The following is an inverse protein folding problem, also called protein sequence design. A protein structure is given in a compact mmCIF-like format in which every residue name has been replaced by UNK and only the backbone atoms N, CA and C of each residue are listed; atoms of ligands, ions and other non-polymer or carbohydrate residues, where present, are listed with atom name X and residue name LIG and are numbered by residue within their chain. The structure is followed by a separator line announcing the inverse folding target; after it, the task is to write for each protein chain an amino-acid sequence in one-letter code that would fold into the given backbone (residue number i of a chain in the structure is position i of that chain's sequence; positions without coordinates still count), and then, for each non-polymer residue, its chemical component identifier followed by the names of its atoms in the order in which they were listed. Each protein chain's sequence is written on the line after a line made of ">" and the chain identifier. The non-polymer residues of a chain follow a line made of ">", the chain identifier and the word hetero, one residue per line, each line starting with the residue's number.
data_IF_677295599919
#
_entry.id   IF_677295599919
#
_cell.length_a   1.000
_cell.length_b   1.000
_cell.length_c   1.000
_cell.angle_alpha   90.00
_cell.angle_beta   90.00
_cell.angle_gamma   90.00
#
_symmetry.space_group_name_H-M   'P 1'
#
loop_
_entity.id
_entity.type
_entity.pdbx_description
1 polymer ?
#
# COMPACT_ATOMS: atom_id res chain seq x y z
N UNK A 1 37.50 -11.85 8.53
CA UNK A 1 37.22 -12.16 7.86
C UNK A 1 35.67 -12.36 7.74
N UNK A 2 34.94 -13.28 8.95
CA UNK A 2 33.32 -13.72 9.24
C UNK A 2 33.04 -12.28 9.35
N UNK A 3 33.61 -11.75 10.22
CA UNK A 3 33.06 -10.02 10.93
C UNK A 3 32.73 -9.19 9.78
N UNK A 4 33.61 -9.47 9.08
CA UNK A 4 33.18 -7.99 7.69
C UNK A 4 32.32 -8.67 6.64
N UNK A 5 31.97 -10.47 6.53
CA UNK A 5 30.98 -10.62 6.03
C UNK A 5 29.69 -10.45 6.53
N UNK A 6 29.42 -10.75 8.01
CA UNK A 6 28.78 -10.30 8.61
C UNK A 6 28.07 -8.86 8.52
N UNK A 7 28.98 -8.11 8.38
CA UNK A 7 28.74 -6.60 8.49
C UNK A 7 28.20 -6.33 7.29
N UNK A 8 28.51 -6.61 5.80
CA UNK A 8 28.22 -6.33 4.87
C UNK A 8 26.43 -7.26 4.67
N UNK A 9 26.45 -8.14 4.69
CA UNK A 9 25.16 -8.88 5.11
C UNK A 9 24.13 -7.82 5.83
N UNK A 10 24.50 -7.53 6.92
CA UNK A 10 23.52 -6.76 7.72
C UNK A 10 23.61 -5.44 6.79
N UNK A 11 24.30 -4.94 6.25
CA UNK A 11 24.20 -3.25 5.94
C UNK A 11 23.05 -3.88 4.20
N UNK A 12 23.43 -4.37 3.89
CA UNK A 12 22.29 -5.38 2.86
C UNK A 12 20.90 -5.48 2.96
N UNK A 13 20.51 -6.21 4.31
CA UNK A 13 19.52 -6.57 4.92
C UNK A 13 18.55 -5.46 5.47
N UNK A 14 19.39 -4.04 6.33
CA UNK A 14 18.63 -3.39 6.86
C UNK A 14 18.61 -2.24 5.42
N UNK A 15 18.69 -2.73 4.57
CA UNK A 15 18.20 -1.63 3.55
C UNK A 15 17.10 -2.18 2.70
N UNK A 16 16.74 -3.95 2.76
CA UNK A 16 15.61 -4.29 1.90
C UNK A 16 14.62 -3.42 2.82
N UNK A 17 13.18 -3.65 2.32
CA UNK A 17 11.81 -3.16 2.50
C UNK A 17 10.73 -2.98 1.27
N UNK A 18 9.67 -3.00 1.96
CA UNK A 18 8.54 -2.62 1.33
C UNK A 18 8.52 -1.05 1.57
N UNK A 19 8.74 -0.45 0.76
CA UNK A 19 8.96 1.13 0.26
C UNK A 19 7.89 0.90 -0.62
N UNK A 20 6.31 1.75 -0.03
CA UNK A 20 5.48 2.74 -0.62
C UNK A 20 6.50 3.82 -1.23
N UNK A 21 6.52 4.08 -2.59
CA UNK A 21 7.55 5.30 -3.32
C UNK A 21 5.80 6.01 -3.09
N UNK A 22 6.09 6.66 -2.19
CA UNK A 22 5.61 8.25 -2.64
C UNK A 22 7.07 8.83 -2.79
N UNK A 23 6.90 9.58 -3.95
CA UNK A 23 8.59 9.88 -4.87
C UNK A 23 10.04 9.64 -3.90
N UNK A 24 10.98 9.54 -4.93
CA UNK A 24 11.94 9.56 -4.93
C UNK A 24 12.31 10.87 -3.99
N UNK A 25 13.02 10.70 -2.50
CA UNK A 25 12.82 11.77 -1.53
C UNK A 25 14.13 13.15 -1.98
N UNK A 26 13.32 14.01 -3.14
CA UNK A 26 13.28 15.30 -3.33
C UNK A 26 13.37 15.63 -1.84
N UNK A 27 14.26 16.62 -1.53
CA UNK A 27 14.55 16.89 -0.22
C UNK A 27 13.44 18.21 0.02
N UNK A 28 12.55 18.10 -0.74
CA UNK A 28 11.62 19.44 -0.62
C UNK A 28 10.62 19.41 1.23
N UNK A 29 10.82 20.07 1.73
CA UNK A 29 10.10 20.22 3.16
C UNK A 29 8.66 20.77 3.19
N UNK A 30 8.12 20.07 4.14
CA UNK A 30 6.38 20.68 3.53
C UNK A 30 6.53 21.87 4.12
N UNK A 31 5.57 22.48 3.57
CA UNK A 31 5.57 23.77 4.56
C UNK A 31 4.66 23.75 5.94
N UNK A 32 4.88 24.42 6.44
CA UNK A 32 4.41 25.00 7.90
C UNK A 32 3.19 24.71 8.04
N UNK A 33 2.50 23.69 8.66
CA UNK A 33 1.11 23.19 8.92
C UNK A 33 0.42 24.90 9.25
N UNK A 34 -0.96 25.29 8.96
CA UNK A 34 -1.46 26.11 9.43
C UNK A 34 -2.12 25.55 10.93
N UNK A 35 -2.30 24.16 11.41
CA UNK A 35 -2.24 23.77 12.86
C UNK A 35 -1.79 22.22 12.60
N UNK A 36 -1.38 22.05 14.05
CA UNK A 36 -1.21 20.66 13.95
C UNK A 36 -2.15 19.58 15.21
N UNK A 37 -2.25 18.85 15.19
CA UNK A 37 -3.17 18.11 16.00
C UNK A 37 -2.56 16.98 16.30
N UNK A 38 -2.74 16.83 17.69
CA UNK A 38 -2.63 15.51 18.48
C UNK A 38 -3.75 14.68 18.45
N UNK A 39 -3.82 13.32 18.11
CA UNK A 39 -4.58 12.26 17.83
C UNK A 39 -4.81 11.18 18.51
N UNK A 40 -5.25 10.11 19.20
CA UNK A 40 -4.89 8.91 19.78
C UNK A 40 -4.18 8.09 18.62
N UNK A 41 -2.84 7.67 18.89
CA UNK A 41 -2.29 6.83 18.22
C UNK A 41 -1.43 7.87 16.80
N UNK A 42 -1.98 8.39 16.62
CA UNK A 42 -1.01 9.69 15.78
C UNK A 42 -1.11 11.16 15.79
N UNK A 43 -1.40 11.65 14.30
CA UNK A 43 -1.56 13.57 14.43
C UNK A 43 -2.01 13.71 13.13
N UNK A 44 -2.54 14.69 13.34
CA UNK A 44 -2.51 15.22 11.93
C UNK A 44 -1.86 16.83 11.42
N UNK A 45 -1.52 17.34 10.25
CA UNK A 45 -1.07 18.14 9.88
C UNK A 45 -2.44 18.97 8.91
N UNK A 46 -2.80 20.22 8.82
CA UNK A 46 -3.97 21.21 8.40
C UNK A 46 -3.60 22.20 7.98
N UNK A 47 -3.88 21.89 6.65
CA UNK A 47 -3.49 23.15 5.52
C UNK A 47 -4.84 23.89 5.04
N UNK A 48 -4.55 24.80 5.36
CA UNK A 48 -5.86 25.82 4.45
C UNK A 48 -6.34 26.08 3.75
N UNK A 49 -7.33 26.25 2.96
CA UNK A 49 -7.32 26.42 1.71
C UNK A 49 -6.77 28.04 1.20
N UNK A 50 -6.53 28.14 0.21
CA UNK A 50 -6.12 29.56 -0.44
C UNK A 50 -6.94 30.78 0.37
N UNK A 51 -6.80 31.72 1.21
CA UNK A 51 -7.59 32.82 1.28
C UNK A 51 -8.21 32.63 2.64
N UNK A 52 -8.30 31.38 3.02
CA UNK A 52 -9.58 30.95 4.33
C UNK A 52 -8.43 30.80 5.71
N UNK A 53 -9.56 30.87 6.24
CA UNK A 53 -8.39 30.95 8.09
C UNK A 53 -9.21 30.08 8.85
N UNK A 54 -9.31 29.00 8.58
CA UNK A 54 -10.04 28.00 9.64
C UNK A 54 -10.58 26.73 8.50
N UNK A 55 -11.19 25.26 8.70
CA UNK A 55 -11.77 24.26 8.55
C UNK A 55 -12.70 25.04 7.36
N UNK A 56 -12.35 24.86 6.26
CA UNK A 56 -13.46 24.85 5.44
C UNK A 56 -13.45 24.04 4.24
N UNK A 57 -14.60 23.42 3.96
CA UNK A 57 -14.46 22.51 2.85
C UNK A 57 -13.68 21.40 3.01
N UNK A 58 -13.70 20.25 4.25
CA UNK A 58 -12.27 19.56 4.45
C UNK A 58 -11.95 18.42 3.88
N UNK A 59 -10.95 18.19 3.37
CA UNK A 59 -10.42 16.67 2.90
C UNK A 59 -9.64 16.13 3.79
N UNK A 60 -10.27 15.07 4.21
CA UNK A 60 -9.13 13.82 5.71
C UNK A 60 -8.85 13.01 4.38
N UNK A 61 -7.61 13.21 4.30
CA UNK A 61 -6.80 11.90 4.23
C UNK A 61 -5.59 11.30 4.86
N UNK A 62 -6.01 9.60 5.40
CA UNK A 62 -4.63 8.52 5.51
C UNK A 62 -3.34 8.63 5.58
N UNK A 63 -2.00 8.33 5.88
CA UNK A 63 -1.02 8.07 5.89
C UNK A 63 -1.39 6.75 4.94
N UNK A 64 -0.44 6.07 4.42
CA UNK A 64 -0.16 4.52 4.01
C UNK A 64 0.72 3.66 4.80
N UNK A 65 0.89 2.26 4.56
CA UNK A 65 1.95 1.64 5.23
C UNK A 65 3.34 1.99 4.79
N UNK A 66 4.38 1.98 6.46
CA UNK A 66 5.40 1.50 6.15
C UNK A 66 5.64 1.43 8.04
N UNK A 67 6.85 1.11 8.13
CA UNK A 67 7.72 1.36 9.32
C UNK A 67 7.86 3.07 10.04
N UNK A 68 7.60 2.68 11.44
CA UNK A 68 7.87 4.13 12.26
C UNK A 68 6.54 5.01 11.74
N UNK A 69 6.88 6.14 12.50
CA UNK A 69 5.85 6.80 12.15
C UNK A 69 5.70 7.87 11.34
N UNK A 70 4.88 8.43 10.75
CA UNK A 70 4.52 9.22 9.45
C UNK A 70 5.12 10.23 8.78
N UNK A 71 6.26 10.57 8.00
CA UNK A 71 6.97 11.44 7.46
C UNK A 71 5.75 12.49 6.74
N UNK A 72 5.63 13.42 7.24
CA UNK A 72 4.70 14.47 6.79
C UNK A 72 5.57 14.86 5.60
N UNK A 73 6.56 14.96 5.50
CA UNK A 73 7.57 15.95 4.73
C UNK A 73 7.51 15.19 3.23
N UNK A 74 7.76 13.31 3.33
CA UNK A 74 7.50 12.76 1.97
C UNK A 74 5.90 12.23 1.44
N UNK A 75 4.78 12.40 2.45
CA UNK A 75 3.81 12.07 2.26
C UNK A 75 2.89 13.66 1.41
N UNK A 76 4.00 14.72 1.83
CA UNK A 76 3.79 15.72 1.35
C UNK A 76 4.02 15.90 -0.21
N UNK A 77 5.46 16.07 -0.07
CA UNK A 77 6.03 15.74 -1.57
C UNK A 77 5.53 14.73 -2.34
N UNK A 78 5.13 13.85 -2.30
CA UNK A 78 4.03 12.41 -3.22
C UNK A 78 2.82 13.22 -3.77
N UNK A 79 2.36 14.13 -2.96
CA UNK A 79 0.94 14.72 -3.51
C UNK A 79 1.20 15.96 -4.34
N UNK A 80 2.23 16.53 -4.20
CA UNK A 80 2.33 18.11 -4.36
C UNK A 80 3.54 17.94 -5.78
N UNK A 81 4.67 17.23 -5.26
CA UNK A 81 6.00 17.45 -6.58
C UNK A 81 5.58 16.19 -7.32
N UNK A 82 4.72 15.08 -7.29
CA UNK A 82 4.55 14.23 -7.74
C UNK A 82 3.85 14.58 -9.35
N UNK A 83 3.57 13.53 -9.80
CA UNK A 83 3.24 14.17 -11.41
C UNK A 83 1.62 15.32 -11.66
N UNK A 84 1.28 15.33 -10.82
CA UNK A 84 -0.26 16.51 -10.05
C UNK A 84 0.23 16.99 -9.14
N UNK A 85 0.09 18.48 -8.86
CA UNK A 85 0.53 19.15 -7.49
C UNK A 85 -1.20 19.44 -7.14
N UNK A 86 -1.73 17.67 -6.37
CA UNK A 86 -2.63 17.72 -6.46
C UNK A 86 -3.16 18.43 -4.31
N UNK A 87 -2.15 19.00 -4.41
CA UNK A 87 -2.62 19.67 -2.67
C UNK A 87 -2.95 21.18 -3.14
N UNK A 88 -2.12 21.65 -3.88
CA UNK A 88 -1.74 23.23 -4.52
C UNK A 88 -3.75 23.20 -5.05
N UNK A 89 -4.06 22.03 -6.05
CA UNK A 89 -5.07 22.32 -6.79
C UNK A 89 -6.04 21.87 -5.45
N UNK A 90 -5.73 21.72 -4.58
CA UNK A 90 -7.05 21.47 -3.36
C UNK A 90 -7.18 22.59 -2.82
N UNK A 91 -6.22 23.34 -2.55
CA UNK A 91 -6.07 24.51 -1.55
C UNK A 91 -6.53 26.22 -2.52
N UNK A 92 -6.05 25.96 -3.77
CA UNK A 92 -6.56 26.67 -4.73
C UNK A 92 -8.27 26.91 -4.77
N UNK A 93 -8.85 25.68 -4.74
CA UNK A 93 -10.24 25.57 -4.86
C UNK A 93 -10.81 25.91 -3.44
N UNK A 94 -10.02 26.59 -2.34
CA UNK A 94 -10.53 26.58 -0.74
C UNK A 94 -10.58 25.90 -0.39
N UNK A 95 -10.15 24.92 -0.52
CA UNK A 95 -10.27 23.46 0.89
C UNK A 95 -9.58 23.06 1.43
N UNK A 96 -10.00 23.00 3.06
CA UNK A 96 -8.63 22.34 3.72
C UNK A 96 -8.25 21.39 3.63
N UNK A 97 -7.16 20.60 3.92
CA UNK A 97 -6.44 19.70 3.76
C UNK A 97 -5.90 19.19 5.08
N UNK A 98 -6.63 17.54 5.77
CA UNK A 98 -6.21 17.46 6.99
C UNK A 98 -5.39 15.95 6.78
N UNK A 99 -3.96 15.94 6.93
CA UNK A 99 -2.94 15.32 6.53
C UNK A 99 -3.46 14.21 8.25
N UNK A 100 -4.12 13.08 7.84
CA UNK A 100 -3.64 12.12 9.37
C UNK A 100 -2.44 11.31 9.07
N UNK A 101 -1.18 11.19 10.28
CA UNK A 101 -0.25 10.17 10.20
C UNK A 101 -0.46 9.07 11.99
N UNK A 102 0.52 8.25 11.63
CA UNK A 102 0.13 7.58 12.60
C UNK A 102 1.28 7.60 13.44
N UNK A 103 1.52 7.37 14.70
CA UNK A 103 2.77 6.67 15.15
C UNK A 103 3.44 6.01 15.06
N UNK A 104 2.90 4.58 14.71
CA UNK A 104 3.42 3.53 14.14
C UNK A 104 2.55 2.82 12.42
N UNK A 105 3.46 3.37 11.90
CA UNK A 105 2.13 3.00 10.46
C UNK A 105 1.99 1.04 10.19
N UNK A 106 2.98 0.57 10.93
CA UNK A 106 2.71 -0.59 11.10
C UNK A 106 2.20 -1.05 11.96
N UNK A 107 1.53 -0.32 13.05
CA UNK A 107 0.53 -1.07 14.00
C UNK A 107 -0.84 -1.52 13.14
N UNK A 108 -1.79 -2.27 14.01
CA UNK A 108 -2.75 -2.77 13.48
C UNK A 108 -3.59 -1.86 12.27
N UNK A 109 -4.28 -2.00 11.53
CA UNK A 109 -5.16 -1.35 10.86
C UNK A 109 -6.21 -0.82 11.57
N UNK A 110 -6.50 -1.74 12.33
CA UNK A 110 -8.19 -1.17 13.80
C UNK A 110 -7.55 -0.14 14.72
N UNK A 111 -6.27 -0.33 15.08
CA UNK A 111 -5.40 1.09 15.68
C UNK A 111 -5.19 1.98 15.06
N UNK A 112 -4.65 1.87 14.25
CA UNK A 112 -4.79 2.95 13.33
C UNK A 112 -5.66 4.17 13.01
N UNK A 113 -6.94 3.14 12.78
CA UNK A 113 -8.06 3.85 12.92
C UNK A 113 -8.57 4.75 13.82
N UNK A 114 -8.12 4.71 15.08
CA UNK A 114 -8.44 5.79 16.51
C UNK A 114 -8.55 6.79 15.93
N UNK A 115 -6.87 7.61 14.81
CA UNK A 115 -6.38 8.46 14.93
C UNK A 115 -7.23 9.14 13.84
N UNK A 116 -7.86 8.44 12.72
CA UNK A 116 -8.90 8.66 11.61
C UNK A 116 -10.03 9.42 12.15
N UNK A 117 -10.81 8.26 13.04
CA UNK A 117 -11.86 8.08 14.04
C UNK A 117 -12.07 9.90 14.39
N UNK A 118 -10.83 9.98 15.55
CA UNK A 118 -10.56 11.27 16.08
C UNK A 118 -10.50 12.53 15.27
N UNK A 119 -9.43 12.29 14.11
CA UNK A 119 -9.37 13.43 13.38
C UNK A 119 -10.84 13.82 12.46
N UNK A 120 -11.49 12.67 12.29
CA UNK A 120 -13.12 13.07 11.48
C UNK A 120 -13.93 13.65 12.41
N UNK A 121 -13.84 13.50 13.83
CA UNK A 121 -14.89 14.25 14.66
C UNK A 121 -14.58 15.54 15.21
N UNK A 122 -13.11 15.51 15.14
CA UNK A 122 -12.59 16.64 15.55
C UNK A 122 -12.81 17.87 14.05
N UNK A 123 -12.54 17.00 12.84
CA UNK A 123 -12.70 18.09 11.87
C UNK A 123 -14.32 18.49 11.52
N UNK A 124 -15.24 17.51 12.14
CA UNK A 124 -16.92 17.30 12.10
C UNK A 124 -17.01 19.43 12.83
N UNK A 125 -16.34 18.80 14.19
CA UNK A 125 -16.51 20.13 15.59
C UNK A 125 -16.02 21.52 14.85
N UNK A 126 -14.97 21.51 14.41
CA UNK A 126 -14.32 22.74 13.97
C UNK A 126 -14.32 23.49 12.54
N UNK A 127 -15.03 22.42 11.52
CA UNK A 127 -15.44 23.07 10.28
C UNK A 127 -16.47 24.60 10.26
N UNK A 128 -15.85 25.08 9.12
CA UNK A 128 -17.17 26.46 8.86
C UNK A 128 -17.74 26.28 7.72
N UNK A 129 -19.10 26.41 8.24
CA UNK A 129 -19.82 25.89 6.87
C UNK A 129 -20.70 24.20 7.30
N UNK A 130 -21.85 23.63 6.48
CA UNK A 130 -21.81 22.87 6.03
C UNK A 130 -21.68 22.00 5.01
N UNK A 131 -20.94 21.69 4.11
CA UNK A 131 -20.41 20.40 3.27
C UNK A 131 -19.49 19.98 4.06
N UNK A 132 -20.51 18.95 3.28
CA UNK A 132 -19.65 17.64 3.59
C UNK A 132 -18.17 17.18 3.57
N UNK A 133 -17.75 16.40 4.53
CA UNK A 133 -16.30 15.82 4.20
C UNK A 133 -16.51 14.73 2.92
N UNK A 134 -14.86 15.00 2.85
CA UNK A 134 -14.16 14.09 1.59
C UNK A 134 -12.96 13.35 3.21
N UNK A 135 -13.66 12.07 3.10
CA UNK A 135 -12.48 11.07 3.82
C UNK A 135 -12.22 10.10 2.89
N UNK A 136 -10.89 9.70 3.27
CA UNK A 136 -10.34 8.74 2.64
C UNK A 136 -8.45 8.12 2.89
N UNK A 137 -7.72 7.68 1.96
CA UNK A 137 -6.79 7.59 2.18
C UNK A 137 -5.78 6.84 0.94
N UNK A 138 -4.07 6.62 1.15
CA UNK A 138 -3.99 5.55 0.58
C UNK A 138 -3.31 4.64 0.68
N UNK A 139 -3.44 3.92 -0.05
CA UNK A 139 -2.53 2.22 0.02
C UNK A 139 -3.66 1.99 1.68
N UNK A 140 -2.95 1.39 2.52
CA UNK A 140 -3.22 1.23 4.01
C UNK A 140 -4.32 2.44 4.20
N UNK A 141 -4.01 3.48 4.10
CA UNK A 141 -4.53 4.49 4.72
C UNK A 141 -6.30 4.24 4.11
N UNK A 142 -6.96 4.17 2.97
CA UNK A 142 -7.86 3.74 2.56
C UNK A 142 -8.59 2.54 3.22
N UNK A 143 -8.04 1.32 3.62
CA UNK A 143 -8.57 0.30 4.37
C UNK A 143 -8.55 0.97 5.63
N UNK A 144 -7.88 2.00 6.53
CA UNK A 144 -8.16 2.42 7.47
C UNK A 144 -9.39 3.51 8.07
N UNK A 145 -9.74 4.63 6.68
CA UNK A 145 -10.79 5.16 6.58
C UNK A 145 -12.08 4.49 6.24
N UNK A 146 -11.73 3.78 5.62
CA UNK A 146 -12.99 2.70 5.39
C UNK A 146 -13.50 1.91 6.72
N UNK A 147 -12.48 1.15 7.77
CA UNK A 147 -13.28 1.27 8.60
C UNK A 147 -13.82 2.02 9.55
N UNK A 148 -12.76 3.09 9.57
CA UNK A 148 -13.39 4.16 10.29
C UNK A 148 -14.73 4.90 10.15
N UNK A 149 -15.03 5.42 9.35
CA UNK A 149 -16.31 5.40 8.63
C UNK A 149 -17.53 4.48 9.12
N UNK A 150 -17.28 3.72 8.73
CA UNK A 150 -17.81 1.83 9.05
C UNK A 150 -18.64 2.18 10.52
N UNK A 151 -17.39 1.91 11.07
CA UNK A 151 -17.38 1.82 12.53
C UNK A 151 -18.15 3.30 13.02
N UNK A 152 -17.60 4.82 12.42
CA UNK A 152 -18.95 5.58 13.05
C UNK A 152 -20.46 5.31 13.14
N UNK A 153 -20.53 4.45 11.72
CA UNK A 153 -21.65 4.73 11.10
C UNK A 153 -22.31 3.85 12.20
N UNK A 154 -21.54 2.68 12.26
CA UNK A 154 -22.38 1.39 13.56
C UNK A 154 -22.69 1.86 14.94
N UNK A 155 -21.75 3.07 15.15
CA UNK A 155 -21.74 3.91 16.77
C UNK A 155 -23.18 4.76 16.34
N UNK A 156 -24.02 4.97 15.55
CA UNK A 156 -24.82 5.73 14.97
C UNK A 156 -24.05 7.21 15.59
N UNK A 157 -22.88 7.49 14.87
CA UNK A 157 -22.16 9.04 15.18
C UNK A 157 -22.45 9.44 13.58
N UNK A 158 -22.49 10.94 13.61
CA UNK A 158 -22.59 11.76 12.39
C UNK A 158 -21.39 11.97 12.39
N UNK A 159 -20.97 11.25 11.01
CA UNK A 159 -19.17 11.96 10.76
C UNK A 159 -19.18 12.44 9.30
N UNK A 160 -20.43 13.34 8.63
CA UNK A 160 -20.27 14.33 8.18
C UNK A 160 -19.62 13.61 6.47
N UNK A 161 -18.91 12.41 6.75
CA UNK A 161 -18.34 12.67 5.24
C UNK A 161 -19.48 12.19 4.65
N UNK A 162 -19.72 12.93 2.93
CA UNK A 162 -20.25 13.12 1.84
C UNK A 162 -19.56 11.67 0.99
N UNK A 163 -18.08 11.83 0.78
CA UNK A 163 -17.39 10.81 -0.03
C UNK A 163 -16.66 9.91 0.38
N UNK A 164 -16.17 8.80 0.55
CA UNK A 164 -14.66 8.18 0.50
C UNK A 164 -14.24 7.82 -0.37
N UNK A 165 -12.52 8.16 -0.39
CA UNK A 165 -12.10 8.02 -1.26
C UNK A 165 -10.67 6.87 -0.67
N UNK A 166 -10.87 5.69 -1.56
CA UNK A 166 -9.73 4.53 -1.43
C UNK A 166 -8.70 5.05 -3.07
N UNK A 167 -7.87 4.98 -2.11
CA UNK A 167 -7.02 5.32 -3.40
C UNK A 167 -5.59 4.31 -3.38
N UNK A 168 -6.00 3.07 -4.46
CA UNK A 168 -4.76 2.06 -4.63
C UNK A 168 -4.65 1.10 -3.54
N UNK A 169 -5.87 1.29 -2.91
CA UNK A 169 -5.95 -0.14 -1.47
C UNK A 169 -6.62 -1.18 -1.64
N UNK A 170 -5.40 -2.01 -0.94
CA UNK A 170 -5.51 -3.01 -1.10
C UNK A 170 -7.24 -3.99 -0.51
N UNK A 171 -8.13 -3.80 -1.03
CA UNK A 171 -9.42 -4.07 0.11
C UNK A 171 -9.65 -5.46 -0.20
N UNK A 172 -9.08 -6.61 -1.46
CA UNK A 172 -9.16 -7.75 -1.39
C UNK A 172 -7.69 -8.90 -0.80
N UNK A 173 -6.81 -7.88 -0.71
CA UNK A 173 -5.36 -7.87 -0.54
C UNK A 173 -4.35 -7.37 -1.23
N UNK A 174 -3.07 -7.47 -0.74
CA UNK A 174 -1.86 -7.16 -1.36
C UNK A 174 -1.07 -7.92 -1.51
N UNK A 175 -0.05 -7.95 -2.50
CA UNK A 175 0.77 -9.31 -2.82
C UNK A 175 2.01 -8.73 -2.75
N UNK A 176 3.15 -9.51 -2.16
CA UNK A 176 4.08 -9.47 -2.32
C UNK A 176 4.87 -11.05 -2.19
N UNK A 177 5.47 -11.11 -3.33
CA UNK A 177 6.31 -11.82 -3.48
C UNK A 177 6.06 -12.98 -2.83
N UNK A 178 6.53 -14.09 -2.83
CA UNK A 178 6.58 -14.97 -1.61
C UNK A 178 8.31 -15.81 -1.40
N UNK A 179 8.72 -15.30 -2.78
CA UNK A 179 10.70 -15.52 -2.64
C UNK A 179 10.87 -14.48 -1.68
N UNK A 180 10.74 -12.88 -2.39
CA UNK A 180 10.70 -12.23 -0.68
C UNK A 180 10.75 -12.46 0.31
N UNK A 181 9.03 -12.90 0.66
CA UNK A 181 8.60 -13.09 2.02
C UNK A 181 10.09 -14.16 2.31
N UNK A 182 10.38 -15.42 1.92
CA UNK A 182 11.00 -16.41 2.46
C UNK A 182 12.80 -15.28 2.33
N UNK A 183 12.76 -14.78 1.25
CA UNK A 183 14.21 -14.13 1.82
C UNK A 183 14.41 -13.32 3.14
N UNK A 184 13.09 -12.24 3.54
CA UNK A 184 13.41 -12.01 4.87
C UNK A 184 13.38 -12.79 5.85
N UNK A 185 12.87 -14.16 6.23
CA UNK A 185 13.22 -14.74 6.66
C UNK A 185 14.37 -15.46 7.10
N UNK A 186 14.57 -15.90 5.67
CA UNK A 186 16.35 -15.76 5.47
C UNK A 186 17.55 -15.02 6.01
N UNK A 187 17.53 -13.73 6.24
CA UNK A 187 18.07 -12.52 6.07
C UNK A 187 17.92 -12.32 7.80
N UNK A 188 17.05 -13.02 8.51
CA UNK A 188 16.30 -12.60 9.71
C UNK A 188 17.55 -12.57 10.55
N UNK A 189 18.51 -13.44 10.48
CA UNK A 189 19.76 -13.74 11.72
C UNK A 189 20.74 -12.71 11.84
N UNK A 190 20.78 -12.09 10.80
CA UNK A 190 21.42 -10.99 10.74
C UNK A 190 21.29 -9.26 10.52
N UNK A 191 19.79 -9.34 9.81
CA UNK A 191 19.04 -8.17 10.21
C UNK A 191 17.65 -8.48 10.14
N UNK A 192 16.79 -8.36 11.27
CA UNK A 192 15.49 -8.40 10.97
C UNK A 192 14.05 -7.43 10.35
N UNK A 193 15.16 -6.16 10.12
CA UNK A 193 14.12 -4.83 9.84
C UNK A 193 12.80 -5.43 8.59
N UNK A 194 13.79 -6.18 7.46
CA UNK A 194 12.87 -6.65 6.26
C UNK A 194 11.51 -7.66 6.87
N UNK A 195 11.96 -8.36 7.77
CA UNK A 195 11.33 -9.23 8.85
C UNK A 195 10.38 -8.74 9.23
N UNK A 196 10.63 -7.75 10.50
CA UNK A 196 9.77 -7.03 11.13
C UNK A 196 8.75 -6.59 10.03
N UNK A 197 9.20 -5.60 9.13
CA UNK A 197 7.85 -5.23 7.95
C UNK A 197 7.22 -6.13 7.45
N UNK A 198 7.67 -7.02 6.84
CA UNK A 198 6.59 -8.01 6.84
C UNK A 198 5.37 -8.63 7.73
N UNK A 199 6.31 -9.15 8.69
CA UNK A 199 5.41 -9.70 9.94
C UNK A 199 4.58 -8.85 10.69
N UNK A 200 4.43 -7.40 10.47
CA UNK A 200 4.01 -6.33 11.16
C UNK A 200 2.21 -6.37 11.20
N UNK A 201 1.49 -6.21 11.99
CA UNK A 201 0.06 -6.40 12.32
C UNK A 201 -0.63 -5.85 10.87
N UNK A 202 0.06 -4.54 10.48
CA UNK A 202 -0.81 -3.80 9.39
C UNK A 202 -0.55 -4.49 8.10
N UNK A 203 1.19 -5.65 8.00
CA UNK A 203 1.28 -6.09 6.84
C UNK A 203 0.16 -7.00 6.84
N UNK A 204 0.32 -8.01 7.19
CA UNK A 204 -0.34 -9.38 7.70
C UNK A 204 -1.84 -9.25 7.64
N UNK A 205 -2.35 -7.90 7.95
CA UNK A 205 -4.05 -7.88 7.78
C UNK A 205 -3.83 -7.41 6.22
N UNK A 206 -2.92 -7.02 5.46
CA UNK A 206 -3.17 -6.78 4.15
C UNK A 206 -2.73 -7.18 3.23
N UNK A 207 -1.40 -8.40 3.58
CA UNK A 207 -1.61 -9.15 2.56
C UNK A 207 -2.15 -10.74 2.50
N UNK A 208 -2.64 -10.98 1.19
CA UNK A 208 -3.17 -11.91 0.30
C UNK A 208 -2.82 -13.13 0.89
N UNK A 209 -1.83 -13.40 1.15
CA UNK A 209 -0.94 -14.97 1.60
C UNK A 209 0.32 -14.10 1.98
N UNK A 210 0.48 -14.76 3.12
CA UNK A 210 1.67 -14.94 4.39
C UNK A 210 2.46 -15.86 4.56
N UNK A 211 3.77 -15.93 4.59
CA UNK A 211 4.76 -17.07 4.80
C UNK A 211 5.30 -16.62 6.43
N UNK A 212 4.99 -17.88 6.81
CA UNK A 212 5.56 -17.55 8.79
C UNK A 212 6.96 -18.51 8.51
N UNK A 213 8.03 -18.23 8.22
CA UNK A 213 9.19 -19.49 8.08
C UNK A 213 9.47 -19.79 6.74
N UNK A 214 10.96 -19.93 6.20
CA UNK A 214 11.17 -20.30 4.73
C UNK A 214 10.65 -21.84 4.57
N UNK A 215 9.91 -22.50 5.77
CA UNK A 215 9.84 -23.61 5.24
C UNK A 215 7.92 -23.82 5.47
N UNK A 216 7.61 -22.77 5.67
CA UNK A 216 6.10 -22.49 5.67
C UNK A 216 5.25 -22.53 4.77
N UNK A 217 3.77 -22.99 4.66
CA UNK A 217 2.57 -22.58 3.17
C UNK A 217 2.38 -21.44 3.54
N UNK A 218 2.22 -20.71 2.35
CA UNK A 218 1.79 -19.15 2.30
C UNK A 218 0.56 -19.65 2.58
N UNK A 219 -0.42 -18.51 3.45
CA UNK A 219 -2.06 -19.15 3.31
C UNK A 219 -2.03 -17.22 4.40
N UNK A 220 -3.61 -17.50 4.28
CA UNK A 220 -4.09 -16.34 4.76
C UNK A 220 -3.90 -16.12 6.12
N UNK A 221 -3.03 -14.75 6.76
CA UNK A 221 -2.81 -14.49 8.37
C UNK A 221 -3.75 -14.75 9.26
N UNK A 222 -3.84 -15.54 10.31
CA UNK A 222 -5.12 -15.63 11.60
C UNK A 222 -5.26 -13.62 11.99
N UNK A 223 -4.22 -12.83 11.27
CA UNK A 223 -4.77 -11.32 11.60
C UNK A 223 -5.32 -10.84 10.45
N UNK A 224 -5.07 -11.02 8.99
CA UNK A 224 -6.13 -10.95 8.50
C UNK A 224 -7.46 -11.33 8.36
N UNK A 225 -7.65 -12.81 8.98
CA UNK A 225 -9.08 -13.13 9.21
C UNK A 225 -9.76 -12.40 10.21
N UNK A 226 -8.81 -12.10 11.39
CA UNK A 226 -9.37 -11.25 12.19
C UNK A 226 -10.07 -10.30 11.87
N UNK A 227 -9.42 -8.73 11.42
CA UNK A 227 -9.72 -7.45 10.35
C UNK A 227 -10.55 -8.36 9.67
N UNK A 228 -11.06 -8.65 8.63
CA UNK A 228 -12.32 -8.95 7.81
C UNK A 228 -13.48 -9.23 8.60
N UNK A 229 -13.15 -9.92 9.83
CA UNK A 229 -14.10 -10.23 10.68
C UNK A 229 -14.66 -9.15 11.53
N UNK A 230 -13.35 -8.31 11.83
CA UNK A 230 -13.87 -6.81 12.34
C UNK A 230 -14.57 -5.97 11.47
N UNK A 231 -14.06 -5.69 10.27
CA UNK A 231 -14.62 -5.32 9.33
C UNK A 231 -16.09 -5.47 9.22
N UNK A 232 -16.43 -6.94 8.94
CA UNK A 232 -18.01 -7.41 8.71
C UNK A 232 -18.66 -7.04 9.94
N UNK A 233 -18.36 -6.98 11.14
CA UNK A 233 -19.28 -6.22 12.21
C UNK A 233 -19.38 -5.12 12.20
N UNK A 234 -18.62 -4.05 11.45
CA UNK A 234 -18.79 -2.72 11.18
C UNK A 234 -19.82 -2.52 9.86
N UNK A 235 -20.28 -3.60 9.51
CA UNK A 235 -20.99 -3.47 8.21
C UNK A 235 -20.23 -3.26 6.89
N UNK A 236 -18.48 -3.64 6.75
CA UNK A 236 -17.82 -3.67 5.90
C UNK A 236 -17.32 -3.10 5.26
N UNK A 237 -18.66 -1.94 5.10
CA UNK A 237 -18.51 -0.51 4.22
C UNK A 237 -19.47 0.31 5.01
N UNK A 238 -18.88 1.55 4.69
CA UNK A 238 -19.71 2.81 5.09
C UNK A 238 -21.07 2.74 4.21
N UNK A 239 -22.25 2.77 4.75
CA UNK A 239 -23.36 3.75 3.77
C UNK A 239 -23.62 4.56 3.06
N UNK A 240 -23.70 5.87 4.09
CA UNK A 240 -24.00 7.23 3.91
C UNK A 240 -22.60 7.61 2.67
N UNK A 241 -21.48 7.66 2.77
CA UNK A 241 -20.85 8.65 1.90
C UNK A 241 -20.67 7.74 0.31
N UNK A 242 -20.59 8.38 -0.78
CA UNK A 242 -20.20 7.89 -1.99
C UNK A 242 -18.92 7.56 -2.13
N UNK A 243 -19.22 6.16 -2.46
CA UNK A 243 -17.77 4.98 -2.16
C UNK A 243 -16.62 5.66 -3.80
N UNK A 244 -15.90 5.66 -3.81
CA UNK A 244 -14.77 6.28 -4.66
C UNK A 244 -13.52 5.44 -4.09
N UNK A 245 -13.40 4.65 -5.92
CA UNK A 245 -12.16 3.99 -5.69
C UNK A 245 -10.90 4.47 -6.37
N UNK A 246 -9.78 4.26 -6.48
CA UNK A 246 -8.52 4.44 -7.64
C UNK A 246 -8.04 3.29 -7.66
N UNK A 247 -7.68 3.26 -8.90
CA UNK A 247 -6.47 1.89 -9.21
C UNK A 247 -5.02 2.55 -9.83
N UNK A 248 -3.91 2.39 -9.56
CA UNK A 248 -3.08 2.62 -9.76
C UNK A 248 -2.52 1.43 -11.75
N UNK A 249 -3.59 0.68 -11.29
CA UNK A 249 -3.09 -0.46 -12.36
C UNK A 249 -4.51 -0.10 -13.44
N UNK A 250 -3.87 -0.93 -14.55
CA UNK A 250 -5.02 -0.89 -15.92
C UNK A 250 -6.14 -1.59 -15.38
N UNK A 251 -7.22 -1.81 -15.97
CA UNK A 251 -8.37 -2.47 -16.33
C UNK A 251 -9.02 -3.15 -17.08
N UNK A 252 -8.06 -3.28 -18.54
CA UNK A 252 -8.37 -4.17 -19.53
C UNK A 252 -7.78 -5.27 -19.49
N UNK A 253 -7.47 -5.91 -18.00
CA UNK A 253 -6.88 -7.38 -18.18
C UNK A 253 -5.47 -7.79 -18.62
N UNK A 254 -4.78 -6.35 -18.84
CA UNK A 254 -3.50 -6.23 -19.24
C UNK A 254 -2.19 -6.12 -18.26
N UNK A 255 -1.76 -7.48 -18.06
CA UNK A 255 -0.76 -7.34 -16.82
C UNK A 255 0.72 -6.43 -17.02
N UNK A 256 1.76 -6.44 -16.23
CA UNK A 256 3.12 -5.93 -16.54
C UNK A 256 4.07 -6.69 -17.00
N UNK A 257 5.10 -6.69 -17.37
CA UNK A 257 5.97 -7.08 -17.96
C UNK A 257 6.67 -8.44 -17.41
N UNK A 258 6.50 -8.45 -15.88
CA UNK A 258 6.71 -9.90 -14.96
C UNK A 258 6.33 -11.32 -15.39
N UNK A 259 6.44 -11.74 -16.29
CA UNK A 259 6.00 -12.75 -16.71
C UNK A 259 6.27 -13.66 -15.95
N UNK A 260 5.15 -14.93 -15.70
CA UNK A 260 5.11 -15.75 -15.17
C UNK A 260 6.48 -16.85 -15.14
N UNK A 261 7.09 -17.40 -14.11
CA UNK A 261 8.31 -18.35 -14.54
C UNK A 261 9.26 -17.30 -14.78
N UNK A 262 9.53 -16.23 -14.97
CA UNK A 262 10.59 -15.64 -16.11
C UNK A 262 11.67 -15.17 -14.33
N UNK A 263 12.79 -15.38 -14.62
CA UNK A 263 14.08 -14.65 -13.50
C UNK A 263 13.83 -13.17 -13.08
N UNK A 264 13.25 -13.19 -12.14
CA UNK A 264 12.72 -11.41 -11.77
C UNK A 264 14.65 -10.81 -11.25
N UNK A 265 15.10 -11.55 -10.62
CA UNK A 265 16.66 -11.27 -10.09
C UNK A 265 18.03 -12.50 -9.84
N UNK A 266 18.50 -12.50 -10.09
CA UNK A 266 19.42 -13.25 -9.41
C UNK A 266 21.34 -12.72 -8.88
N UNK A 267 21.41 -13.44 -7.96
CA UNK A 267 22.63 -13.41 -7.36
C UNK A 267 23.77 -14.23 -7.60
N UNK A 268 25.05 -13.53 -7.65
CA UNK A 268 26.15 -14.33 -8.55
C UNK A 268 27.14 -13.20 -7.51
N UNK A 269 27.28 -13.14 -6.56
CA UNK A 269 28.76 -12.47 -5.48
C UNK A 269 28.50 -13.18 -4.67
N UNK A 270 29.85 -12.99 -3.56
CA UNK A 270 30.45 -13.67 -2.39
C UNK A 270 29.04 -14.15 -1.25
N UNK A 271 28.21 -13.28 -1.46
CA UNK A 271 27.32 -13.40 0.36
C UNK A 271 25.98 -14.32 -0.26
N UNK A 272 25.38 -13.95 -1.58
CA UNK A 272 24.15 -14.84 -2.00
C UNK A 272 24.23 -15.48 -3.20
N UNK A 273 25.48 -16.18 -3.64
CA UNK A 273 25.58 -16.59 -4.96
C UNK A 273 24.82 -18.03 -4.96
N UNK A 274 24.50 -18.18 -6.19
CA UNK A 274 22.85 -19.23 -6.27
C UNK A 274 21.61 -18.77 -6.05
N UNK A 275 21.43 -17.88 -5.14
CA UNK A 275 20.03 -17.10 -4.60
C UNK A 275 19.32 -16.20 -6.05
N UNK A 276 18.35 -16.98 -6.76
CA UNK A 276 17.74 -16.47 -7.49
C UNK A 276 15.78 -16.03 -7.24
N UNK A 277 15.08 -15.48 -7.98
CA UNK A 277 13.74 -15.56 -7.60
C UNK A 277 13.06 -15.35 -8.88
N UNK A 278 11.66 -16.11 -9.19
CA UNK A 278 11.16 -16.09 -10.18
C UNK A 278 10.43 -15.55 -9.97
N UNK A 279 9.12 -15.09 -10.83
CA UNK A 279 8.15 -14.52 -11.16
C UNK A 279 6.92 -15.56 -10.85
N UNK A 280 5.64 -15.33 -10.25
CA UNK A 280 4.82 -16.34 -9.12
C UNK A 280 4.71 -16.64 -10.86
N UNK A 281 3.87 -17.88 -11.23
CA UNK A 281 3.47 -18.78 -11.83
C UNK A 281 2.34 -19.38 -11.36
N UNK A 282 1.44 -20.16 -12.23
CA UNK A 282 0.40 -21.36 -11.82
C UNK A 282 0.94 -22.71 -11.92
N UNK A 283 1.01 -23.60 -11.08
CA UNK A 283 1.75 -24.77 -10.94
C UNK A 283 1.67 -25.50 -9.71
N UNK A 284 1.51 -26.38 -9.26
CA UNK A 284 1.18 -27.43 -7.99
C UNK A 284 2.22 -28.61 -8.02
N UNK A 285 3.94 -28.22 -7.80
CA UNK A 285 4.19 -27.09 -7.13
C UNK A 285 4.66 -26.15 -8.67
N UNK A 286 4.70 -25.07 -7.79
CA UNK A 286 5.63 -23.66 -8.71
C UNK A 286 6.56 -22.80 -7.53
N UNK A 287 8.16 -23.10 -8.45
CA UNK A 287 9.14 -22.55 -7.92
C UNK A 287 9.32 -21.16 -7.89
N UNK A 288 9.20 -20.22 -6.74
CA UNK A 288 9.26 -18.92 -7.16
C UNK A 288 10.72 -18.65 -6.10
N UNK A 289 11.30 -19.09 -5.43
CA UNK A 289 13.10 -18.50 -5.36
C UNK A 289 13.90 -19.71 -4.95
N UNK A 290 14.85 -19.89 -4.84
CA UNK A 290 15.72 -20.24 -4.40
C UNK A 290 17.04 -19.49 -3.60
N UNK A 291 17.03 -19.98 -2.60
CA UNK A 291 18.04 -18.97 -1.66
C UNK A 291 19.32 -19.77 -0.93
N UNK A 292 20.53 -19.19 -1.63
CA UNK A 292 21.68 -20.04 -1.15
C UNK A 292 22.77 -18.85 -0.78
N UNK A 293 24.01 -19.25 -0.08
CA UNK A 293 24.47 -18.29 0.25
C UNK A 293 25.08 -18.48 1.72
N UNK A 294 26.00 -17.52 2.75
CA UNK A 294 26.59 -17.46 3.44
C UNK A 294 26.31 -17.91 5.03
N UNK A 295 24.62 -17.49 4.64
CA UNK A 295 23.86 -17.76 5.91
C UNK A 295 22.96 -19.29 6.03
N UNK A 296 23.06 -19.79 4.45
CA UNK A 296 22.65 -21.66 4.57
C UNK A 296 23.17 -21.81 3.42
N UNK A 297 22.87 -23.05 3.44
CA UNK A 297 22.71 -24.19 2.16
C UNK A 297 21.52 -23.86 1.35
N UNK A 298 21.40 -24.04 -0.18
CA UNK A 298 20.26 -23.96 -0.90
C UNK A 298 18.85 -24.59 -0.20
N UNK A 299 17.94 -23.48 -0.07
CA UNK A 299 16.46 -23.73 -0.34
C UNK A 299 15.54 -23.10 -1.14
N UNK A 300 14.76 -24.08 -1.55
CA UNK A 300 13.54 -24.16 -2.67
C UNK A 300 12.59 -23.72 -1.67
N UNK A 301 11.94 -22.66 -2.12
CA UNK A 301 10.81 -21.94 -2.56
C UNK A 301 9.41 -22.21 -3.35
N UNK A 302 8.51 -22.96 -2.81
CA UNK A 302 7.61 -23.07 -4.15
C UNK A 302 6.34 -22.70 -3.54
N UNK A 303 4.96 -22.29 -4.23
CA UNK A 303 3.60 -22.10 -4.37
C UNK A 303 3.19 -23.01 -4.98
N UNK A 304 1.99 -23.49 -4.21
CA UNK A 304 0.79 -24.56 -4.99
C UNK A 304 -0.48 -23.70 -5.36
N UNK A 305 -0.67 -23.63 -6.71
CA UNK A 305 -2.21 -23.39 -7.18
C UNK A 305 -2.63 -21.74 -7.16
N UNK A 306 -1.44 -20.76 -7.06
CA UNK A 306 -1.59 -19.64 -6.77
C UNK A 306 -1.75 -18.92 -8.62
N UNK A 307 -2.43 -17.95 -8.95
CA UNK A 307 -2.04 -17.44 -10.14
C UNK A 307 -1.21 -16.75 -10.14
N UNK A 308 -1.00 -15.65 -11.42
CA UNK A 308 0.38 -14.90 -11.73
C UNK A 308 0.39 -13.49 -11.43
N UNK A 309 0.48 -13.42 -10.22
CA UNK A 309 0.24 -12.45 -9.16
C UNK A 309 1.17 -11.72 -9.42
N UNK A 310 2.48 -11.42 -9.70
CA UNK A 310 3.28 -10.58 -9.96
C UNK A 310 3.31 -9.77 -11.39
N UNK A 311 2.65 -10.55 -12.24
CA UNK A 311 2.17 -9.77 -13.72
C UNK A 311 1.22 -9.27 -13.72
N UNK A 312 0.08 -9.65 -12.63
CA UNK A 312 -0.79 -9.37 -12.48
C UNK A 312 -1.50 -7.66 -13.26
N UNK A 313 -2.45 -6.82 -13.40
CA UNK A 313 -2.24 -5.90 -13.59
C UNK A 313 -2.91 -5.03 -12.60
N UNK A 314 -2.20 -3.93 -11.80
CA UNK A 314 -2.74 -3.42 -11.03
C UNK A 314 -1.28 -2.49 -10.93
N UNK A 315 -1.03 -1.65 -9.41
CA UNK A 315 -0.34 -0.74 -8.75
C UNK A 315 0.52 -1.84 -8.65
N UNK A 316 1.91 -1.13 -8.87
CA UNK A 316 3.32 -1.73 -8.94
C UNK A 316 4.42 -1.01 -7.69
N UNK A 317 5.12 -2.31 -7.59
CA UNK A 317 6.11 -1.90 -6.35
C UNK A 317 7.60 -2.43 -6.83
N UNK A 318 8.40 -1.37 -6.70
CA UNK A 318 9.98 -1.97 -6.91
C UNK A 318 10.36 -2.67 -5.62
N UNK A 319 9.44 -4.04 -5.55
CA UNK A 319 10.02 -4.85 -4.75
C UNK A 319 11.73 -5.91 -5.22
N UNK A 320 11.93 -6.36 -6.61
CA UNK A 320 13.12 -6.49 -6.86
C UNK A 320 14.01 -5.53 -6.93
N UNK A 321 13.59 -4.52 -7.31
CA UNK A 321 14.78 -3.61 -7.59
C UNK A 321 15.25 -2.88 -5.93
N UNK A 322 14.59 -2.54 -5.01
CA UNK A 322 15.42 -2.32 -3.87
C UNK A 322 15.93 -3.24 -2.81
N UNK A 323 15.76 -4.56 -3.04
CA UNK A 323 16.19 -5.94 -2.77
C UNK A 323 17.76 -5.80 -3.69
N UNK A 324 17.55 -5.88 -5.22
CA UNK A 324 18.69 -5.67 -6.13
C UNK A 324 19.37 -4.52 -5.96
N UNK A 325 19.34 -3.14 -5.41
CA UNK A 325 20.04 -2.19 -5.36
C UNK A 325 20.74 -2.23 -3.58
N UNK A 326 20.14 -2.54 -2.70
CA UNK A 326 20.75 -2.78 -1.61
C UNK A 326 21.75 -4.17 -1.79
N UNK A 327 21.54 -5.36 -2.48
CA UNK A 327 22.88 -5.96 -2.43
C UNK A 327 23.83 -5.75 -3.55
N UNK A 328 23.40 -4.89 -4.60
CA UNK A 328 24.85 -4.37 -5.21
C UNK A 328 25.62 -3.08 -3.97
N UNK A 329 24.74 -2.99 -3.54
CA UNK A 329 25.72 -1.55 -2.40
C UNK A 329 26.22 -2.36 -1.17
N UNK A 330 25.98 -3.48 -1.13
CA UNK A 330 27.21 -4.95 -0.34
C UNK A 330 28.08 -5.30 -1.10
N UNK A 331 27.99 -5.38 -2.22
CA UNK A 331 29.12 -5.27 -3.59
C UNK A 331 28.72 -7.24 -3.91
N UNK A 332 26.94 -7.49 -3.59
CA UNK A 332 27.00 -8.73 -5.39
C UNK A 332 26.91 -8.33 -6.20
N UNK A 333 27.08 -9.22 -6.90
CA UNK A 333 26.68 -9.03 -8.98
C UNK A 333 25.29 -9.53 -8.67
N UNK A 334 24.56 -8.36 -9.26
CA UNK A 334 22.74 -8.49 -9.32
C UNK A 334 22.23 -8.35 -10.71
N UNK A 335 22.00 -9.85 -10.84
CA UNK A 335 21.31 -9.69 -12.47
C UNK A 335 19.50 -8.95 -11.91
N UNK A 336 19.15 -8.33 -12.59
CA UNK A 336 17.65 -7.70 -12.50
C UNK A 336 16.97 -7.84 -13.14
N UNK A 337 15.96 -8.42 -14.00
CA UNK A 337 15.41 -8.72 -15.41
C UNK A 337 13.51 -7.95 -14.80
N UNK A 338 13.00 -8.08 -13.87
CA UNK A 338 12.12 -7.01 -13.55
C UNK A 338 12.45 -6.47 -11.86
N UNK A 339 12.39 -5.18 -12.25
CA UNK A 339 12.53 -4.43 -11.20
C UNK A 339 11.52 -3.88 -10.08
N UNK A 340 10.32 -4.10 -10.86
CA UNK A 340 8.58 -3.79 -10.33
C UNK A 340 7.73 -4.62 -10.48
N UNK A 341 6.99 -5.18 -9.52
CA UNK A 341 5.79 -6.02 -9.75
C UNK A 341 4.49 -5.87 -9.09
N UNK A 342 3.55 -6.22 -9.49
CA UNK A 342 2.00 -6.20 -9.18
C UNK A 342 2.47 -5.95 -7.57
N UNK A 343 1.63 -4.83 -7.11
CA UNK A 343 1.81 -4.71 -5.27
C UNK A 343 0.67 -4.67 -4.59
N UNK A 344 -0.78 -3.79 -5.65
CA UNK A 344 -2.06 -3.98 -5.97
C UNK A 344 -2.78 -4.23 -6.76
N UNK A 345 -2.99 -5.37 -6.74
CA UNK A 345 -4.21 -6.13 -8.14
C UNK A 345 -5.48 -4.82 -8.37
N UNK A 346 -5.31 -4.52 -9.62
CA UNK A 346 -6.48 -3.32 -9.59
C UNK A 346 -8.07 -4.43 -9.26
N UNK A 347 -8.11 -5.80 -9.26
CA UNK A 347 -9.25 -6.28 -8.99
C UNK A 347 -9.75 -5.64 -7.17
N UNK A 348 -8.41 -5.88 -6.41
CA UNK A 348 -8.24 -5.45 -5.42
C UNK A 348 -8.93 -4.18 -4.91
N UNK A 349 -7.86 -3.43 -5.77
CA UNK A 349 -8.16 -1.46 -5.63
C UNK A 349 -9.37 -0.91 -5.77
N UNK A 350 -10.39 -2.12 -6.74
CA UNK A 350 -11.82 -1.38 -6.73
C UNK A 350 -12.33 -2.09 -6.08
N UNK A 351 -12.07 -3.41 -5.40
CA UNK A 351 -12.93 -4.41 -4.82
C UNK A 351 -14.17 -4.85 -5.97
N UNK A 352 -13.75 -5.50 -7.03
CA UNK A 352 -14.38 -6.10 -7.58
C UNK A 352 -14.23 -7.72 -7.60
N UNK A 353 -13.09 -8.57 -7.41
CA UNK A 353 -13.09 -10.00 -8.06
C UNK A 353 -12.15 -10.36 -6.63
N UNK A 354 -12.10 -11.51 -6.59
CA UNK A 354 -10.75 -12.10 -5.53
C UNK A 354 -9.66 -12.66 -6.74
N UNK A 355 -8.76 -12.91 -5.22
CA UNK A 355 -7.22 -13.06 -5.93
C UNK A 355 -6.93 -14.63 -6.04
N UNK A 356 -7.75 -15.18 -5.64
CA UNK A 356 -7.74 -16.66 -5.85
C UNK A 356 -7.48 -17.26 -7.44
N UNK A 357 -8.20 -16.71 -8.34
CA UNK A 357 -8.26 -17.30 -9.64
C UNK A 357 -7.70 -16.50 -10.34
N UNK A 358 -6.73 -17.10 -11.92
CA UNK A 358 -6.67 -16.32 -12.64
C UNK A 358 -7.40 -15.85 -13.61
N UNK A 359 -8.19 -15.90 -13.49
CA UNK A 359 -9.51 -15.12 -14.63
C UNK A 359 -10.33 -14.11 -14.07
N UNK A 360 -10.31 -14.36 -12.55
CA UNK A 360 -10.61 -12.99 -11.65
C UNK A 360 -9.56 -12.21 -11.74
N UNK A 361 -8.22 -12.42 -11.14
CA UNK A 361 -6.86 -11.27 -11.40
C UNK A 361 -6.81 -10.89 -12.76
N UNK A 362 -7.17 -11.44 -13.29
CA UNK A 362 -7.23 -10.89 -14.94
C UNK A 362 -8.22 -10.10 -15.47
N UNK A 363 -9.34 -9.79 -15.10
CA UNK A 363 -10.74 -9.51 -15.61
C UNK A 363 -10.74 -8.32 -16.07
N UNK A 364 -11.21 -8.15 -17.33
CA UNK A 364 -11.70 -6.89 -18.10
C UNK A 364 -12.28 -6.41 -17.20
N UNK A 365 -12.08 -5.01 -16.25
CA UNK A 365 -13.18 -4.48 -15.35
C UNK A 365 -14.01 -3.38 -16.19
N UNK A 366 -13.68 -2.64 -17.12
CA UNK A 366 -14.91 -2.05 -18.12
C UNK A 366 -15.87 -3.04 -18.70
N UNK A 367 -16.14 -4.32 -18.85
CA UNK A 367 -16.67 -5.42 -19.08
C UNK A 367 -17.21 -5.93 -17.75
N UNK A 368 -17.07 -5.73 -16.76
CA UNK A 368 -18.45 -6.11 -15.32
C UNK A 368 -19.09 -5.01 -15.23
N UNK A 369 -19.97 -5.89 -14.58
CA UNK A 369 -21.71 -4.78 -14.22
C UNK A 369 -21.49 -4.14 -12.74
N UNK A 370 -22.18 -2.58 -12.93
CA UNK A 370 -21.64 -2.22 -12.06
C UNK A 370 -22.32 -2.30 -10.41
N UNK A 371 -22.86 -3.63 -10.27
CA UNK A 371 -23.91 -3.98 -9.07
C UNK A 371 -22.19 -5.44 -8.68
N UNK A 372 -21.87 -5.39 -9.13
CA UNK A 372 -20.16 -6.24 -9.19
C UNK A 372 -19.03 -5.60 -8.17
N UNK A 373 -19.50 -4.18 -7.85
CA UNK A 373 -18.43 -3.71 -7.55
C UNK A 373 -18.90 -3.16 -6.20
N UNK A 374 -17.94 -3.45 -5.16
CA UNK A 374 -18.62 -2.83 -3.81
C UNK A 374 -18.58 -1.16 -3.66
N UNK A 375 -18.20 -0.78 -4.48
CA UNK A 375 -17.86 0.83 -4.83
C UNK A 375 -18.84 1.64 -5.63
N UNK A 376 -19.19 2.96 -5.63
CA UNK A 376 -20.26 3.46 -6.26
C UNK A 376 -19.44 3.52 -7.51
N UNK A 377 -18.20 4.38 -7.45
CA UNK A 377 -16.93 5.07 -8.98
C UNK A 377 -16.30 4.59 -8.66
N UNK A 378 -15.26 4.53 -9.91
CA UNK A 378 -13.94 4.06 -9.90
C UNK A 378 -13.25 4.89 -10.67
N UNK A 379 -12.17 5.00 -10.91
CA UNK A 379 -10.91 5.35 -11.96
C UNK A 379 -9.64 4.35 -12.23
N UNK A 380 -9.50 3.78 -13.03
CA UNK A 380 -8.39 2.87 -13.11
C UNK A 380 -6.88 3.82 -14.18
N UNK A 381 -5.98 3.70 -13.66
CA UNK A 381 -5.06 4.02 -14.62
C UNK A 381 -4.77 3.54 -16.29
N UNK A 382 -4.11 4.15 -16.73
CA UNK A 382 -4.25 3.73 -18.22
C UNK A 382 -2.83 3.13 -18.79
N UNK A 383 -2.13 2.49 -17.30
CA UNK A 383 -0.79 1.87 -17.15
C UNK A 383 -0.98 1.23 -16.27
N UNK A 384 0.12 0.31 -15.67
CA UNK A 384 0.34 -0.33 -14.66
C UNK A 384 1.23 0.65 -13.74
N UNK A 385 1.03 1.49 -13.71
CA UNK A 385 1.61 2.52 -12.62
C UNK A 385 2.58 2.35 -11.33
N UNK A 386 3.24 3.18 -10.38
CA UNK A 386 3.61 2.75 -9.39
C UNK A 386 2.57 3.15 -8.29
N UNK A 387 2.61 2.20 -7.68
CA UNK A 387 1.52 2.20 -6.32
C UNK A 387 1.30 3.43 -6.06
N UNK A 388 0.28 3.87 -5.25
CA UNK A 388 -0.40 4.86 -5.06
C UNK A 388 0.08 6.50 -5.92
N UNK A 389 0.37 6.26 -7.16
CA UNK A 389 1.31 7.48 -7.94
C UNK A 389 -0.04 8.64 -8.30
N UNK A 390 -0.36 9.69 -7.78
CA UNK A 390 -1.27 11.04 -8.27
C UNK A 390 -0.82 11.24 -9.67
N UNK A 391 -1.40 11.00 -10.62
CA UNK A 391 -1.52 11.40 -12.05
C UNK A 391 -1.92 12.74 -12.12
N UNK A 392 -1.79 13.79 -13.33
CA UNK A 392 -2.71 14.24 -13.26
C UNK A 392 -4.41 14.03 -14.13
N UNK A 393 -4.79 12.74 -14.62
CA UNK A 393 -5.90 12.21 -14.98
C UNK A 393 -6.50 11.76 -13.44
N UNK A 394 -6.14 11.26 -12.31
CA UNK A 394 -6.44 10.70 -10.88
C UNK A 394 -6.60 12.04 -10.27
N UNK A 395 -5.42 12.95 -10.53
CA UNK A 395 -5.89 14.61 -9.67
C UNK A 395 -6.96 15.14 -10.06
N UNK A 396 -7.41 15.23 -11.30
CA UNK A 396 -8.53 15.89 -11.87
C UNK A 396 -9.83 14.90 -11.64
N UNK A 397 -10.05 14.27 -11.76
CA UNK A 397 -11.02 12.54 -11.06
C UNK A 397 -11.07 13.36 -9.99
N UNK A 398 -10.71 13.36 -8.96
CA UNK A 398 -10.89 13.20 -7.90
C UNK A 398 -11.44 14.55 -7.66
N UNK A 399 -10.74 15.84 -7.85
CA UNK A 399 -11.14 16.98 -7.64
C UNK A 399 -12.39 17.85 -8.43
N UNK A 400 -13.23 16.82 -9.34
CA UNK A 400 -13.89 16.99 -10.17
C UNK A 400 -15.61 16.07 -8.98
N UNK A 401 -14.97 15.22 -8.06
CA UNK A 401 -16.09 14.49 -7.27
C UNK A 401 -15.74 14.54 -5.60
N UNK A 402 -15.35 15.93 -5.52
CA UNK A 402 -14.87 16.59 -4.52
C UNK A 402 -16.88 16.65 -3.76
N UNK A 403 -17.12 16.69 -2.27
CA UNK A 403 -18.40 17.53 -2.12
C UNK A 403 -18.72 19.07 -2.33
N UNK A 404 -19.91 19.53 -2.36
CA UNK A 404 -20.09 21.00 -2.52
C UNK A 404 -20.07 21.63 -1.51
#
# INVERSE_FOLDING_TARGET
>A
MADSTTEQVRKAAGAFGLVTPVGEATASRAPAADEEWQLPGGSARVYYGTGQKGVVRPVVLADGFNLGPTDFNSLWDGLENGRFPFISELRRRGRTLILVGFEERSESILRNAEAVVAAILRTGAEQLGDTRLLVGGFSMGGLVARYALAKLEQQRVDHRAGVFLSFDSPHRGAWVPIGLQAFAHYTAAVDDTYLRQISSPASQQMLWRYLDGTKGTPQESPLRTEFKSQLQQVGSWPRIPRLLAVSSGRGDGVGNDARAGAKTLRCAGPLFDGTYFLAQSQGDPAEVAVLDGVLGGPETITTSGFPELDGAPGGTLESFGIIADALAGAGENVETAHRSVCFVPAVSAVSVRDLDRQEDLYAGLDNLAPDEFDVDDYLLSSDNDPHALMTEDIGHWVLDRLPD
#
